data_IF_999026460116
#
_entry.id   IF_999026460116
#
_cell.length_a   1.000
_cell.length_b   1.000
_cell.length_c   1.000
_cell.angle_alpha   90.00
_cell.angle_beta   90.00
_cell.angle_gamma   90.00
#
_symmetry.space_group_name_H-M   'P 1'
#
loop_
_entity.id
_entity.type
_entity.pdbx_description
1 polymer ?
#
# COMPACT_ATOMS: atom_id res chain seq x y z
N UNK A 1 -3.98 3.77 -31.25
CA UNK A 1 -3.30 4.67 -30.50
C UNK A 1 -3.23 5.11 -29.02
N UNK A 2 -1.97 4.48 -28.04
CA UNK A 2 -2.04 4.48 -26.56
C UNK A 2 -2.67 5.97 -26.24
N UNK A 3 -3.25 6.27 -25.76
CA UNK A 3 -3.82 7.95 -25.20
C UNK A 3 -2.36 7.86 -24.25
N UNK A 4 -1.82 9.04 -24.52
CA UNK A 4 -0.77 9.42 -24.31
C UNK A 4 -0.73 9.11 -22.59
N UNK A 5 0.52 9.20 -21.94
CA UNK A 5 0.32 8.84 -20.12
C UNK A 5 0.18 10.35 -19.75
N UNK A 6 -0.99 10.73 -18.39
CA UNK A 6 -0.87 11.80 -17.92
C UNK A 6 0.26 12.59 -17.66
N UNK A 7 1.14 13.11 -18.03
CA UNK A 7 2.36 13.66 -17.97
C UNK A 7 1.64 15.76 -17.20
N UNK A 8 2.52 15.33 -15.96
CA UNK A 8 2.89 17.16 -15.87
C UNK A 8 3.40 18.18 -16.66
N UNK A 9 3.75 17.55 -17.77
CA UNK A 9 4.28 18.30 -19.08
C UNK A 9 2.83 18.67 -19.70
N UNK A 10 1.96 18.76 -19.50
CA UNK A 10 -0.03 18.91 -20.27
C UNK A 10 0.01 20.12 -19.64
N UNK A 11 0.87 21.25 -19.79
CA UNK A 11 0.65 22.50 -19.41
C UNK A 11 -0.83 23.42 -19.22
N UNK A 12 -1.21 22.53 -20.80
CA UNK A 12 -2.58 23.02 -21.09
C UNK A 12 -3.71 22.83 -20.24
N UNK A 13 -3.70 21.64 -19.12
CA UNK A 13 -4.91 21.29 -18.57
C UNK A 13 -4.69 21.69 -16.82
N UNK A 14 -5.54 22.01 -16.42
CA UNK A 14 -5.86 22.14 -14.84
C UNK A 14 -5.10 21.37 -14.07
N UNK A 15 -5.22 21.27 -13.10
CA UNK A 15 -3.42 20.50 -12.18
C UNK A 15 -5.01 19.42 -11.39
N UNK A 16 -5.92 19.84 -10.98
CA UNK A 16 -7.04 18.93 -10.67
C UNK A 16 -7.75 18.04 -11.41
N UNK A 17 -7.88 18.25 -12.99
CA UNK A 17 -8.23 17.07 -13.93
C UNK A 17 -7.11 16.02 -14.19
N UNK A 18 -5.91 16.43 -14.21
CA UNK A 18 -4.66 15.81 -13.66
C UNK A 18 -4.43 14.67 -12.99
N UNK A 19 -5.10 15.23 -11.91
CA UNK A 19 -5.25 14.77 -10.25
C UNK A 19 -6.12 13.33 -10.27
N UNK A 20 -7.65 13.56 -10.83
CA UNK A 20 -8.47 12.51 -10.95
C UNK A 20 -8.44 11.72 -12.17
N UNK A 21 -7.59 11.76 -13.09
CA UNK A 21 -7.12 11.29 -13.92
C UNK A 21 -6.40 10.00 -13.24
N UNK A 22 -5.40 10.70 -12.39
CA UNK A 22 -4.55 9.87 -11.43
C UNK A 22 -5.79 8.71 -10.44
N UNK A 23 -5.75 10.09 -9.72
CA UNK A 23 -6.60 9.01 -8.42
C UNK A 23 -7.79 8.17 -8.60
N UNK A 24 -8.55 8.44 -9.91
CA UNK A 24 -9.88 7.60 -9.73
C UNK A 24 -9.61 5.62 -10.11
N UNK A 25 -8.31 5.45 -11.20
CA UNK A 25 -7.79 4.02 -11.51
C UNK A 25 -6.96 3.28 -10.06
N UNK A 26 -6.57 4.41 -9.26
CA UNK A 26 -5.49 4.09 -8.29
C UNK A 26 -6.82 3.75 -7.16
N UNK A 27 -7.68 4.34 -6.47
CA UNK A 27 -8.62 4.20 -5.82
C UNK A 27 -9.50 3.06 -6.19
N UNK A 28 -9.42 3.20 -7.33
CA UNK A 28 -10.74 1.69 -7.62
C UNK A 28 -9.62 0.48 -7.82
N UNK A 29 -8.09 0.69 -7.83
CA UNK A 29 -7.13 -0.36 -7.50
C UNK A 29 -6.95 -1.25 -6.21
N UNK A 30 -6.78 0.26 -5.08
CA UNK A 30 -7.19 -0.04 -3.44
C UNK A 30 -8.37 -0.88 -3.15
N UNK A 31 -9.20 -0.29 -3.50
CA UNK A 31 -10.57 -0.85 -3.54
C UNK A 31 -10.78 -2.49 -3.60
N UNK A 32 -9.99 -2.69 -5.15
CA UNK A 32 -10.38 -3.75 -5.39
C UNK A 32 -9.43 -5.01 -4.49
N UNK A 33 -7.92 -4.51 -4.01
CA UNK A 33 -7.08 -5.54 -3.27
C UNK A 33 -7.45 -5.87 -2.18
N UNK A 34 -8.17 -4.53 -1.72
CA UNK A 34 -9.00 -5.13 -0.37
C UNK A 34 -10.31 -5.41 -0.41
N UNK A 35 -10.83 -5.58 -1.45
CA UNK A 35 -11.90 -6.73 -1.60
C UNK A 35 -11.56 -8.27 -1.97
N UNK A 36 -10.46 -8.40 -2.80
CA UNK A 36 -9.77 -9.61 -3.02
C UNK A 36 -9.41 -10.15 -2.00
N UNK A 37 -8.43 -9.69 -1.03
CA UNK A 37 -8.03 -9.85 0.36
C UNK A 37 -9.59 -10.34 1.40
N UNK A 38 -9.97 -9.61 1.44
CA UNK A 38 -11.48 -9.94 2.29
C UNK A 38 -11.87 -11.11 1.61
N UNK A 39 -12.30 -11.11 0.55
CA UNK A 39 -12.94 -12.44 -0.03
C UNK A 39 -11.92 -14.25 -0.13
N UNK A 40 -10.75 -14.19 -0.41
CA UNK A 40 -9.90 -14.71 -0.08
C UNK A 40 -9.85 -15.43 1.47
N UNK A 41 -10.35 -14.45 2.52
CA UNK A 41 -9.86 -14.97 3.58
C UNK A 41 -11.61 -15.65 3.90
N UNK A 42 -12.45 -14.96 3.32
CA UNK A 42 -13.99 -15.69 3.63
C UNK A 42 -13.75 -17.02 2.78
N UNK A 43 -13.44 -17.28 1.75
CA UNK A 43 -13.29 -18.67 1.07
C UNK A 43 -12.54 -19.45 1.89
N UNK A 44 -11.41 -19.71 2.58
CA UNK A 44 -10.84 -20.07 3.28
C UNK A 44 -11.44 -20.37 4.91
N UNK A 45 -11.87 -18.95 5.22
CA UNK A 45 -12.45 -19.65 6.46
C UNK A 45 -14.03 -20.37 6.20
N UNK A 46 -14.51 -20.26 5.26
CA UNK A 46 -15.75 -20.93 5.26
C UNK A 46 -15.62 -22.12 4.43
N UNK A 47 -14.66 -22.68 3.10
CA UNK A 47 -14.87 -23.30 3.02
C UNK A 47 -13.83 -24.49 3.78
N UNK A 48 -12.95 -23.97 4.22
CA UNK A 48 -11.51 -25.28 4.56
C UNK A 48 -11.92 -25.13 6.11
N UNK A 49 -12.85 -23.88 6.91
CA UNK A 49 -12.70 -23.80 8.38
C UNK A 49 -11.59 -23.27 9.17
N UNK A 50 -11.42 -22.59 10.24
CA UNK A 50 -10.94 -21.52 10.99
C UNK A 50 -9.59 -21.86 11.52
N UNK A 51 -8.94 -23.33 11.33
CA UNK A 51 -7.81 -23.65 11.58
C UNK A 51 -7.33 -23.66 10.23
N UNK A 52 -7.64 -23.70 8.87
CA UNK A 52 -6.87 -23.28 7.71
C UNK A 52 -7.05 -21.48 7.91
N UNK A 53 -8.01 -20.57 7.83
CA UNK A 53 -7.52 -19.46 8.35
C UNK A 53 -6.33 -18.78 9.21
N UNK A 54 -6.87 -19.88 10.16
CA UNK A 54 -5.37 -19.63 11.67
C UNK A 54 -4.13 -19.97 10.81
N UNK A 55 -3.75 -21.14 10.03
CA UNK A 55 -2.60 -21.25 8.71
C UNK A 55 -2.32 -19.86 8.45
N UNK A 56 -3.08 -19.72 7.72
CA UNK A 56 -3.01 -18.60 6.53
C UNK A 56 -2.62 -17.16 7.19
N UNK A 57 -3.39 -16.60 8.17
CA UNK A 57 -2.90 -15.77 8.80
C UNK A 57 -1.42 -15.93 9.41
N UNK A 58 -1.15 -16.31 10.61
CA UNK A 58 0.07 -17.02 10.59
C UNK A 58 1.32 -16.28 9.50
N UNK A 59 1.08 -16.42 8.07
CA UNK A 59 2.01 -15.82 7.55
C UNK A 59 2.09 -14.53 7.15
N UNK A 60 0.46 -13.76 7.73
CA UNK A 60 0.93 -12.30 7.31
C UNK A 60 2.04 -11.45 7.88
N UNK A 61 2.34 -11.61 8.70
CA UNK A 61 3.30 -10.44 9.25
C UNK A 61 4.73 -10.83 8.39
N UNK A 62 5.18 -11.55 7.80
CA UNK A 62 6.12 -12.47 6.74
C UNK A 62 6.00 -11.44 5.45
N UNK A 63 4.71 -12.18 4.89
CA UNK A 63 4.70 -11.55 3.44
C UNK A 63 4.80 -9.89 3.95
N UNK A 64 4.11 -9.48 4.79
CA UNK A 64 3.66 -7.64 5.01
C UNK A 64 4.64 -7.38 4.75
N UNK A 65 5.76 -7.95 5.26
CA UNK A 65 7.39 -7.10 5.69
C UNK A 65 8.13 -7.18 4.20
N UNK A 66 8.00 -8.24 3.64
CA UNK A 66 8.81 -8.50 2.24
C UNK A 66 7.54 -7.62 1.09
N UNK A 67 6.52 -6.84 1.64
CA UNK A 67 5.64 -6.67 0.56
C UNK A 67 5.94 -4.45 1.38
N UNK A 68 6.51 -4.25 2.85
CA UNK A 68 6.49 -3.17 2.48
C UNK A 68 8.11 -3.08 2.23
N UNK A 69 8.80 -3.76 2.19
CA UNK A 69 10.12 -3.25 2.00
C UNK A 69 10.05 -3.03 0.20
N UNK A 70 9.72 -3.98 -0.84
CA UNK A 70 9.45 -3.73 -2.18
C UNK A 70 8.41 -2.27 -2.36
N UNK A 71 7.38 -2.39 -1.53
CA UNK A 71 6.63 -0.34 -1.84
C UNK A 71 7.62 0.53 -1.71
N UNK A 72 8.28 0.34 -0.32
CA UNK A 72 9.30 1.14 -0.47
C UNK A 72 10.41 1.33 -1.63
N UNK A 73 11.08 0.41 -2.00
CA UNK A 73 11.85 0.33 -3.18
C UNK A 73 11.01 0.93 -4.26
N UNK A 74 10.04 0.84 -4.47
CA UNK A 74 8.98 1.41 -5.51
C UNK A 74 8.89 2.85 -5.50
N UNK A 75 8.18 3.13 -3.92
CA UNK A 75 8.11 4.80 -3.58
C UNK A 75 9.39 5.51 -4.65
N UNK A 76 10.52 4.77 -3.87
CA UNK A 76 12.07 5.32 -4.32
C UNK A 76 12.21 5.20 -5.61
N UNK A 77 11.79 4.43 -6.43
CA UNK A 77 12.35 4.26 -7.99
C UNK A 77 11.06 5.34 -8.69
N UNK A 78 9.61 5.17 -8.17
CA UNK A 78 8.65 5.64 -8.80
C UNK A 78 9.02 7.45 -8.65
N UNK A 79 9.59 7.95 -7.78
CA UNK A 79 10.44 9.13 -7.61
C UNK A 79 11.44 9.55 -8.39
N UNK A 80 12.33 8.68 -8.81
CA UNK A 80 13.78 8.90 -9.75
C UNK A 80 13.34 8.60 -11.12
N UNK A 81 11.95 7.64 -11.11
CA UNK A 81 11.18 8.04 -12.72
C UNK A 81 10.58 8.93 -12.96
N UNK A 82 9.90 9.76 -12.41
CA UNK A 82 8.84 10.39 -12.50
C UNK A 82 10.20 11.92 -12.93
N UNK A 83 11.63 12.07 -12.28
CA UNK A 83 11.71 13.12 -12.65
C UNK A 83 12.55 12.72 -13.98
N UNK A 84 13.24 11.44 -13.94
CA UNK A 84 13.94 10.87 -15.40
C UNK A 84 12.22 11.42 -16.45
N UNK A 85 11.54 10.69 -16.27
CA UNK A 85 10.00 11.07 -17.29
C UNK A 85 10.01 12.42 -17.70
N UNK A 86 9.83 13.43 -16.56
CA UNK A 86 9.76 14.86 -16.44
C UNK A 86 11.07 15.70 -17.21
N UNK A 87 11.96 14.73 -16.75
CA UNK A 87 13.36 15.75 -17.81
C UNK A 87 13.53 15.35 -19.22
N UNK A 88 12.41 14.25 -19.89
CA UNK A 88 12.34 13.75 -21.12
C UNK A 88 13.91 12.62 -21.31
N UNK A 89 14.47 11.80 -20.42
CA UNK A 89 15.42 10.86 -20.38
C UNK A 89 14.79 9.72 -20.39
N UNK A 90 14.45 8.81 -21.28
CA UNK A 90 13.83 7.39 -21.54
C UNK A 90 14.48 6.58 -21.04
N UNK A 91 15.71 6.65 -21.26
CA UNK A 91 16.85 5.91 -21.12
C UNK A 91 17.27 6.16 -19.59
N UNK A 92 17.38 6.64 -18.87
CA UNK A 92 17.47 6.85 -17.29
C UNK A 92 16.28 6.27 -16.65
N UNK A 93 14.72 6.62 -17.28
CA UNK A 93 14.02 5.75 -16.92
C UNK A 93 13.86 4.29 -16.99
N UNK A 94 14.47 3.97 -18.12
CA UNK A 94 14.29 2.05 -18.13
C UNK A 94 15.85 1.52 -17.27
N UNK A 95 16.68 2.54 -17.15
CA UNK A 95 17.88 2.04 -16.09
C UNK A 95 17.38 2.17 -14.84
N UNK A 96 16.83 3.01 -14.32
CA UNK A 96 15.82 2.94 -13.08
C UNK A 96 15.14 2.10 -12.44
N UNK A 97 14.41 1.59 -13.69
CA UNK A 97 13.29 0.78 -13.52
C UNK A 97 13.92 -0.63 -13.88
N UNK A 98 15.18 -1.07 -14.36
CA UNK A 98 15.87 -2.39 -14.71
C UNK A 98 16.70 -2.50 -13.09
N UNK A 99 17.21 -1.59 -12.59
CA UNK A 99 18.37 -1.62 -11.09
C UNK A 99 17.10 -2.50 -10.11
N UNK A 100 15.58 -1.31 -10.21
CA UNK A 100 14.73 -1.78 -8.75
C UNK A 100 14.00 -2.95 -9.21
N UNK A 101 13.72 -3.34 -10.69
CA UNK A 101 12.95 -4.67 -11.08
C UNK A 101 14.35 -5.94 -10.59
N UNK A 102 15.32 -5.49 -11.05
CA UNK A 102 16.38 -6.91 -10.43
C UNK A 102 16.73 -6.60 -8.92
N UNK A 103 16.34 -5.33 -8.07
CA UNK A 103 17.00 -5.80 -7.06
C UNK A 103 15.42 -6.88 -5.97
N UNK A 104 14.31 -6.06 -7.23
CA UNK A 104 12.75 -7.12 -6.30
C UNK A 104 13.13 -8.35 -6.46
N UNK A 105 13.69 -8.41 -7.88
CA UNK A 105 13.31 -10.01 -8.28
C UNK A 105 14.42 -10.63 -7.23
N UNK A 106 15.57 -9.81 -6.98
CA UNK A 106 16.42 -10.89 -5.96
C UNK A 106 16.22 -10.95 -5.02
N UNK A 107 15.56 -9.62 -4.21
CA UNK A 107 14.40 -9.92 -2.99
C UNK A 107 13.28 -11.13 -2.94
N UNK A 108 12.85 -11.06 -3.83
CA UNK A 108 11.73 -12.33 -4.00
C UNK A 108 12.65 -13.54 -4.32
N UNK A 109 13.44 -13.73 -4.98
CA UNK A 109 14.18 -15.33 -5.09
C UNK A 109 14.57 -15.25 -3.61
N UNK A 110 15.60 -14.35 -2.72
CA UNK A 110 16.18 -14.99 -1.12
C UNK A 110 14.75 -15.17 -1.29
N UNK A 111 13.47 -14.34 -0.40
CA UNK A 111 12.39 -14.79 0.25
C UNK A 111 11.46 -16.45 -0.26
N UNK A 112 12.23 -16.79 -1.36
CA UNK A 112 11.62 -17.80 -1.70
C UNK A 112 12.79 -18.71 -1.29
N UNK A 113 13.61 -18.74 -1.52
CA UNK A 113 14.86 -19.64 -0.78
C UNK A 113 14.91 -19.76 0.76
N UNK A 114 14.75 -18.88 1.01
CA UNK A 114 14.64 -18.43 3.13
C UNK A 114 13.26 -18.96 2.97
N UNK A 115 12.20 -19.08 2.24
CA UNK A 115 10.90 -19.84 3.20
C UNK A 115 11.34 -21.42 2.82
N UNK A 116 11.74 -21.58 1.54
CA UNK A 116 11.81 -23.07 1.42
C UNK A 116 12.69 -23.76 2.90
N UNK A 117 13.65 -22.89 2.75
CA UNK A 117 14.77 -23.60 4.14
C UNK A 117 14.04 -23.63 5.29
N UNK A 118 13.58 -22.26 5.84
CA UNK A 118 13.35 -21.84 6.96
C UNK A 118 11.91 -21.79 7.52
N UNK A 119 11.02 -22.10 6.31
CA UNK A 119 9.39 -22.00 7.12
C UNK A 119 8.90 -22.91 8.17
N UNK A 120 9.53 -23.93 8.38
CA UNK A 120 9.01 -24.50 9.67
C UNK A 120 9.46 -23.97 11.12
N UNK A 121 10.77 -23.62 11.05
CA UNK A 121 11.64 -22.81 12.16
C UNK A 121 10.95 -21.82 12.15
N UNK A 122 10.28 -20.92 11.20
CA UNK A 122 10.06 -19.19 11.62
C UNK A 122 8.69 -19.50 11.72
N UNK A 123 7.57 -20.38 12.22
CA UNK A 123 6.37 -20.33 12.53
C UNK A 123 6.20 -21.25 13.75
N UNK A 124 7.31 -22.11 13.31
CA UNK A 124 7.33 -22.17 15.45
C UNK A 124 8.02 -21.18 15.85
N UNK A 125 8.91 -20.10 15.91
CA UNK A 125 8.95 -19.67 16.97
C UNK A 125 8.18 -17.90 16.83
N UNK A 126 7.34 -17.99 16.16
CA UNK A 126 6.35 -17.33 16.17
C UNK A 126 5.12 -18.06 17.22
N UNK A 127 5.42 -19.23 17.45
CA UNK A 127 4.40 -19.96 18.39
C UNK A 127 2.53 -20.54 17.25
N UNK A 128 3.07 -21.03 16.23
CA UNK A 128 2.45 -22.16 15.71
C UNK A 128 1.79 -23.19 16.15
N UNK A 129 0.78 -23.04 16.52
CA UNK A 129 -0.05 -24.29 17.06
C UNK A 129 0.54 -25.51 16.30
N UNK A 130 0.85 -26.71 17.42
CA UNK A 130 0.94 -28.01 16.53
C UNK A 130 0.20 -28.51 15.46
N UNK A 131 -0.82 -28.67 15.90
CA UNK A 131 -1.82 -29.10 15.26
C UNK A 131 -2.33 -28.21 13.71
N UNK A 132 -2.14 -27.22 13.74
CA UNK A 132 -2.25 -26.62 12.47
C UNK A 132 -0.49 -26.29 11.64
N UNK A 133 0.55 -26.43 12.24
CA UNK A 133 1.78 -26.33 11.55
C UNK A 133 1.60 -27.13 10.14
N UNK A 134 1.28 -28.45 10.44
CA UNK A 134 1.80 -29.10 9.18
C UNK A 134 1.09 -28.33 7.43
N UNK A 135 0.03 -27.47 7.94
CA UNK A 135 -0.97 -26.62 7.30
C UNK A 135 -0.10 -25.32 6.60
N UNK A 136 -0.08 -24.76 7.86
CA UNK A 136 0.65 -23.86 8.16
C UNK A 136 1.92 -23.47 7.24
N UNK A 137 3.11 -24.56 7.09
CA UNK A 137 3.98 -25.03 6.34
C UNK A 137 4.02 -25.12 5.22
N UNK A 138 2.96 -25.87 4.88
CA UNK A 138 2.80 -26.57 3.10
C UNK A 138 2.57 -24.87 2.43
N UNK A 139 1.22 -24.31 3.27
CA UNK A 139 0.87 -22.36 2.33
C UNK A 139 2.54 -22.15 2.83
N UNK A 140 3.05 -22.11 3.75
CA UNK A 140 4.01 -20.98 4.02
C UNK A 140 4.90 -21.34 2.51
N UNK A 141 5.46 -22.59 2.09
CA UNK A 141 6.49 -22.91 1.30
C UNK A 141 6.10 -22.42 0.28
N UNK A 142 4.92 -22.55 -0.30
CA UNK A 142 4.16 -22.19 -1.67
C UNK A 142 4.32 -20.62 -1.99
N UNK A 143 3.55 -19.98 -0.64
CA UNK A 143 3.64 -18.53 -0.38
C UNK A 143 5.03 -17.94 -0.99
N UNK A 144 6.05 -18.60 -0.33
CA UNK A 144 7.44 -17.92 -0.57
C UNK A 144 7.78 -17.76 -1.57
N UNK A 145 7.45 -19.28 -2.46
CA UNK A 145 7.56 -19.71 -3.61
C UNK A 145 7.36 -18.24 -5.04
N UNK A 146 6.09 -18.13 -4.15
CA UNK A 146 5.39 -16.71 -5.42
C UNK A 146 5.70 -15.50 -5.22
N UNK A 147 6.55 -15.42 -3.66
CA UNK A 147 7.08 -13.80 -3.62
C UNK A 147 7.82 -13.57 -4.95
N UNK A 148 8.85 -13.94 -5.73
CA UNK A 148 9.34 -13.37 -6.78
C UNK A 148 8.56 -12.80 -7.45
N UNK A 149 6.91 -13.70 -7.87
CA UNK A 149 6.22 -12.83 -9.06
C UNK A 149 5.47 -11.75 -8.42
N UNK A 150 4.92 -11.88 -6.93
CA UNK A 150 4.51 -10.95 -6.35
C UNK A 150 4.80 -9.48 -6.04
N UNK A 151 6.40 -10.10 -5.75
CA UNK A 151 7.25 -8.54 -5.67
C UNK A 151 7.32 -7.69 -6.60
N UNK A 152 7.84 -8.88 -7.73
CA UNK A 152 8.04 -7.89 -9.23
C UNK A 152 6.90 -7.34 -9.75
N UNK A 153 5.50 -8.24 -9.45
CA UNK A 153 4.87 -7.46 -10.07
C UNK A 153 4.38 -5.83 -9.32
N UNK A 154 4.27 -5.88 -7.74
CA UNK A 154 3.96 -4.63 -6.83
C UNK A 154 4.55 -3.44 -7.77
N UNK A 155 6.33 -3.94 -7.86
CA UNK A 155 7.08 -3.16 -8.02
C UNK A 155 7.07 -2.58 -9.74
N UNK A 156 6.49 -3.55 -10.62
CA UNK A 156 6.38 -2.98 -11.58
C UNK A 156 5.17 -1.85 -11.71
N UNK A 157 3.98 -2.45 -11.14
CA UNK A 157 2.72 -1.54 -10.95
C UNK A 157 3.31 0.24 -10.06
N UNK A 158 4.07 0.10 -9.87
CA UNK A 158 4.46 1.15 -8.82
C UNK A 158 5.42 1.93 -10.03
N UNK A 159 6.27 0.98 -10.74
CA UNK A 159 7.35 1.72 -12.01
C UNK A 159 6.23 2.60 -12.72
N UNK A 160 5.13 1.82 -13.44
CA UNK A 160 4.27 2.22 -14.28
C UNK A 160 3.66 3.44 -13.84
N UNK A 161 3.02 4.17 -12.56
CA UNK A 161 2.48 5.40 -11.73
C UNK A 161 3.74 6.08 -12.12
N UNK A 162 4.97 6.14 -11.59
CA UNK A 162 6.05 7.22 -11.76
C UNK A 162 6.23 7.24 -13.27
N UNK A 163 5.91 7.08 -14.49
CA UNK A 163 5.65 7.74 -15.93
C UNK A 163 3.89 7.82 -16.50
N UNK A 164 3.55 8.03 -14.80
CA UNK A 164 1.83 8.31 -15.33
C UNK A 164 0.93 7.42 -15.90
N UNK A 165 1.38 6.01 -16.13
CA UNK A 165 -0.02 5.20 -16.25
C UNK A 165 0.01 4.32 -15.11
N UNK A 166 -1.49 4.89 -15.35
CA UNK A 166 -2.39 4.41 -14.00
C UNK A 166 -3.74 3.42 -13.96
N UNK A 167 -3.69 3.17 -15.58
CA UNK A 167 -4.26 2.37 -15.88
C UNK A 167 -4.23 0.76 -16.24
N UNK A 168 -2.41 1.14 -16.83
CA UNK A 168 -2.11 -0.71 -16.92
C UNK A 168 -2.01 -1.35 -15.64
N UNK A 169 -1.79 -0.56 -14.59
CA UNK A 169 -1.97 -1.54 -13.51
C UNK A 169 -3.02 -1.72 -12.96
N UNK A 170 -3.82 -1.16 -12.93
CA UNK A 170 -5.39 -1.31 -12.89
C UNK A 170 -5.73 -2.67 -13.47
N UNK A 171 -5.36 -2.63 -14.92
CA UNK A 171 -6.10 -3.73 -16.03
C UNK A 171 -4.55 -4.83 -15.36
N UNK A 172 -4.09 -5.35 -15.01
CA UNK A 172 -2.88 -6.24 -14.17
C UNK A 172 -3.60 -6.80 -13.06
N UNK A 173 -4.22 -6.04 -12.24
CA UNK A 173 -4.63 -5.90 -11.25
C UNK A 173 -6.32 -6.62 -11.47
N UNK A 174 -6.83 -6.19 -11.81
CA UNK A 174 -8.27 -6.88 -12.50
C UNK A 174 -8.10 -8.21 -12.94
N UNK A 175 -6.91 -8.36 -13.61
CA UNK A 175 -6.70 -9.81 -14.22
C UNK A 175 -6.54 -10.68 -13.19
N UNK A 176 -5.61 -10.00 -12.26
CA UNK A 176 -4.93 -11.02 -11.32
C UNK A 176 -6.15 -11.13 -9.90
N UNK A 177 -6.49 -10.57 -9.96
CA UNK A 177 -7.94 -10.48 -8.48
C UNK A 177 -8.96 -11.39 -9.86
N UNK A 178 -9.58 -11.47 -10.40
CA UNK A 178 -10.25 -12.45 -11.54
C UNK A 178 -9.72 -13.58 -11.48
N UNK A 179 -8.47 -14.01 -11.70
CA UNK A 179 -8.06 -15.26 -11.82
C UNK A 179 -8.48 -15.68 -10.35
N UNK A 180 -7.48 -15.10 -9.47
CA UNK A 180 -7.48 -15.57 -8.22
C UNK A 180 -9.16 -15.83 -7.50
N UNK A 181 -10.15 -14.91 -7.81
CA UNK A 181 -11.30 -15.20 -7.29
C UNK A 181 -11.88 -16.25 -7.69
N UNK A 182 -11.40 -16.71 -8.93
CA UNK A 182 -12.38 -18.21 -9.36
C UNK A 182 -11.35 -19.29 -8.80
N UNK A 183 -10.31 -19.22 -9.06
CA UNK A 183 -8.95 -20.28 -8.97
C UNK A 183 -8.86 -20.91 -7.28
N UNK A 184 -9.23 -20.07 -6.63
CA UNK A 184 -8.73 -20.08 -4.78
C UNK A 184 -10.36 -21.17 -5.01
N UNK A 185 -11.29 -20.97 -4.86
CA UNK A 185 -12.76 -21.92 -4.59
C UNK A 185 -12.91 -23.24 -5.57
N UNK A 186 -12.10 -22.94 -6.59
CA UNK A 186 -11.82 -24.04 -7.63
C UNK A 186 -11.08 -25.42 -7.51
N UNK A 187 -9.74 -24.80 -6.94
CA UNK A 187 -8.40 -25.22 -6.31
C UNK A 187 -9.05 -26.03 -5.06
N UNK A 188 -10.07 -25.52 -4.17
CA UNK A 188 -10.33 -25.77 -2.69
C UNK A 188 -11.23 -27.02 -3.10
N UNK A 189 -12.38 -27.10 -4.04
CA UNK A 189 -13.15 -27.79 -4.38
C UNK A 189 -13.19 -28.81 -5.58
N UNK A 190 -11.95 -28.88 -6.22
CA UNK A 190 -11.37 -29.75 -7.08
C UNK A 190 -12.38 -29.64 -8.59
N UNK A 191 -12.78 -28.21 -8.84
CA UNK A 191 -13.85 -28.02 -9.93
C UNK A 191 -13.19 -28.39 -11.42
N UNK A 192 -13.86 -29.10 -12.10
CA UNK A 192 -13.34 -29.59 -13.58
C UNK A 192 -12.31 -30.17 -13.73
N UNK A 193 -11.93 -30.96 -12.71
CA UNK A 193 -10.98 -32.29 -12.60
C UNK A 193 -10.04 -31.38 -12.12
N UNK A 194 -9.89 -30.24 -11.33
CA UNK A 194 -8.63 -29.81 -10.66
C UNK A 194 -8.33 -30.36 -9.48
N UNK A 195 -7.00 -30.19 -8.69
CA UNK A 195 -6.37 -30.93 -7.71
C UNK A 195 -7.12 -30.21 -6.53
N UNK A 196 -7.96 -31.11 -5.45
CA UNK A 196 -7.50 -30.53 -4.30
C UNK A 196 -7.28 -30.25 -3.53
N UNK A 197 -6.31 -28.81 -3.23
CA UNK A 197 -5.10 -28.51 -2.52
C UNK A 197 -5.27 -27.99 -1.24
N UNK A 198 -6.74 -28.17 -0.80
CA UNK A 198 -7.08 -27.60 0.75
C UNK A 198 -6.44 -26.04 0.91
N UNK A 199 -5.77 -26.41 1.82
CA UNK A 199 -5.17 -24.98 2.33
C UNK A 199 -3.90 -23.66 1.51
N UNK A 200 -3.35 -24.68 0.51
CA UNK A 200 -2.13 -24.23 -0.19
C UNK A 200 -3.45 -24.07 -1.52
N UNK A 201 -4.55 -23.54 -1.60
CA UNK A 201 -5.39 -23.23 -3.25
C UNK A 201 -4.89 -21.92 -3.27
N UNK A 202 -5.20 -20.83 -1.77
CA UNK A 202 -4.55 -19.54 -2.01
C UNK A 202 -3.50 -19.24 -2.55
N UNK A 203 -2.64 -20.18 -2.48
CA UNK A 203 -1.15 -19.65 -2.07
C UNK A 203 -0.57 -20.07 -3.85
N UNK A 204 -1.23 -21.46 -4.55
CA UNK A 204 -1.25 -21.55 -5.79
C UNK A 204 -1.70 -20.97 -7.13
N UNK A 205 -3.28 -20.31 -6.50
CA UNK A 205 -4.15 -19.60 -7.35
C UNK A 205 -2.83 -17.79 -7.14
N UNK A 206 -2.64 -17.90 -6.31
CA UNK A 206 -2.08 -16.12 -6.28
C UNK A 206 -0.43 -16.40 -7.13
N UNK A 207 0.13 -17.53 -6.97
CA UNK A 207 1.38 -18.03 -7.96
C UNK A 207 0.61 -17.97 -9.55
N UNK A 208 -0.65 -18.58 -9.87
CA UNK A 208 -0.92 -18.53 -11.66
C UNK A 208 -1.40 -16.93 -11.65
N UNK A 209 -2.06 -16.42 -10.58
CA UNK A 209 -2.57 -14.59 -10.68
C UNK A 209 -1.38 -14.13 -11.12
N UNK A 210 -0.27 -14.23 -10.72
CA UNK A 210 0.74 -13.20 -10.37
C UNK A 210 1.55 -13.54 -11.94
N UNK A 211 1.57 -15.02 -12.17
CA UNK A 211 2.75 -15.36 -13.43
C UNK A 211 1.59 -14.94 -14.49
N UNK A 212 0.21 -15.05 -14.68
CA UNK A 212 -0.75 -14.42 -15.81
C UNK A 212 -0.63 -13.17 -16.01
N UNK A 213 -0.83 -12.44 -14.88
CA UNK A 213 -0.71 -10.70 -14.90
C UNK A 213 0.48 -10.28 -14.96
N UNK A 214 1.99 -10.61 -15.12
CA UNK A 214 3.39 -10.10 -15.50
C UNK A 214 3.73 -10.63 -16.80
N UNK A 215 2.75 -11.67 -17.27
CA UNK A 215 3.03 -12.32 -18.72
C UNK A 215 2.18 -11.16 -19.35
N UNK A 216 0.60 -10.99 -19.27
CA UNK A 216 0.08 -9.57 -19.58
C UNK A 216 0.43 -8.59 -19.60
N UNK A 217 1.02 -7.96 -18.56
CA UNK A 217 1.97 -6.93 -18.62
C UNK A 217 3.13 -6.67 -19.40
N UNK A 218 4.08 -7.65 -19.75
CA UNK A 218 4.55 -7.62 -20.54
C UNK A 218 4.45 -8.03 -22.10
N UNK A 219 3.26 -8.68 -22.25
CA UNK A 219 2.91 -8.56 -23.79
C UNK A 219 2.48 -7.32 -24.10
N UNK A 220 1.44 -6.83 -23.47
CA UNK A 220 0.71 -5.35 -23.21
C UNK A 220 1.62 -4.23 -23.05
N UNK A 221 2.43 -4.24 -22.57
CA UNK A 221 4.09 -3.43 -22.83
C UNK A 221 4.99 -2.98 -24.19
N UNK A 222 5.06 -4.33 -24.33
CA UNK A 222 5.73 -4.51 -25.21
C UNK A 222 4.68 -4.41 -27.00
N UNK A 223 3.71 -4.82 -27.46
CA UNK A 223 2.41 -4.15 -28.12
C UNK A 223 2.17 -2.78 -28.52
N UNK A 224 2.36 -1.86 -27.14
CA UNK A 224 2.02 -0.58 -26.83
C UNK A 224 3.30 -0.12 -27.20
N UNK A 225 4.36 -0.75 -26.96
CA UNK A 225 6.05 0.12 -26.97
C UNK A 225 6.01 1.37 -25.96
N UNK A 226 5.30 0.78 -25.11
CA UNK A 226 5.31 1.85 -23.59
C UNK A 226 7.10 1.71 -23.69
N UNK A 227 7.07 2.93 -22.53
CA UNK A 227 8.47 3.13 -22.07
C UNK A 227 9.08 2.21 -21.19
N UNK A 228 8.12 1.57 -20.72
CA UNK A 228 8.96 0.98 -19.18
C UNK A 228 8.43 -0.67 -19.88
N UNK A 229 8.27 -1.11 -21.41
CA UNK A 229 8.39 -2.40 -22.18
C UNK A 229 9.80 -3.13 -22.20
N UNK A 230 9.68 -4.43 -21.28
CA UNK A 230 10.91 -5.10 -21.02
C UNK A 230 11.94 -5.34 -22.68
N UNK A 231 11.90 -4.91 -22.91
CA UNK A 231 12.96 -4.83 -24.20
C UNK A 231 14.05 -5.24 -23.94
N UNK A 232 15.14 -4.79 -24.93
CA UNK A 232 16.96 -5.50 -24.65
C UNK A 232 17.23 -4.13 -23.59
N UNK A 233 17.24 -2.78 -23.78
CA UNK A 233 18.03 -2.14 -23.08
C UNK A 233 17.06 -2.50 -21.46
N UNK A 234 16.29 -2.32 -21.26
CA UNK A 234 15.38 -2.49 -19.88
C UNK A 234 15.98 -4.04 -19.19
N UNK A 235 16.04 -4.99 -20.28
CA UNK A 235 16.61 -6.53 -19.29
C UNK A 235 18.06 -6.13 -19.38
N UNK A 236 19.03 -5.50 -20.32
CA UNK A 236 20.15 -4.86 -19.81
C UNK A 236 20.47 -4.35 -18.42
N UNK A 237 19.30 -3.52 -17.85
CA UNK A 237 19.25 -2.85 -16.49
C UNK A 237 19.06 -3.41 -15.64
N UNK A 238 18.59 -4.83 -16.03
CA UNK A 238 18.66 -5.66 -14.59
C UNK A 238 19.57 -5.99 -13.88
N UNK A 239 21.18 -5.24 -14.89
CA UNK A 239 22.00 -5.36 -13.61
C UNK A 239 22.24 -4.55 -12.65
N UNK A 240 22.32 -4.51 -11.64
CA UNK A 240 21.84 -3.33 -10.92
C UNK A 240 22.85 -2.33 -10.60
N UNK A 241 22.58 -0.91 -10.90
CA UNK A 241 23.28 -0.32 -11.45
C UNK A 241 23.44 0.79 -9.46
N UNK A 242 24.79 0.76 -8.95
CA UNK A 242 24.80 1.15 -7.63
C UNK A 242 24.51 2.18 -7.26
N UNK A 243 24.60 3.58 -8.61
CA UNK A 243 24.88 4.48 -8.17
C UNK A 243 23.15 4.92 -8.37
N UNK A 244 22.17 4.45 -8.73
CA UNK A 244 20.75 4.57 -8.67
C UNK A 244 20.70 3.70 -7.83
N UNK A 245 20.31 2.43 -7.33
CA UNK A 245 20.67 1.94 -6.36
C UNK A 245 20.37 2.77 -5.40
N UNK A 246 21.55 3.87 -5.00
CA UNK A 246 21.93 4.14 -3.65
C UNK A 246 20.46 5.38 -3.82
N UNK A 247 20.50 6.11 -4.78
CA UNK A 247 18.99 6.46 -4.62
C UNK A 247 17.66 5.88 -4.74
N UNK A 248 17.71 5.23 -4.84
CA UNK A 248 16.53 4.33 -5.06
C UNK A 248 16.25 3.77 -3.57
N UNK A 249 17.24 3.55 -2.91
CA UNK A 249 17.01 2.95 -1.88
C UNK A 249 17.53 4.12 -0.63
N UNK A 250 17.78 5.17 -0.61
CA UNK A 250 17.33 6.57 0.01
C UNK A 250 15.89 6.86 0.52
N UNK A 251 15.72 6.59 -0.60
CA UNK A 251 14.18 7.33 -0.70
C UNK A 251 12.80 5.75 -0.18
N UNK A 252 13.79 4.94 -0.46
CA UNK A 252 12.39 3.23 -0.56
C UNK A 252 12.66 2.92 0.84
N UNK A 253 13.90 2.92 1.88
CA UNK A 253 13.95 2.49 2.64
C UNK A 253 13.72 2.98 4.11
N UNK A 254 13.71 4.42 4.15
CA UNK A 254 12.64 5.21 5.42
C UNK A 254 11.42 5.11 4.83
N UNK A 255 11.03 4.85 3.57
CA UNK A 255 9.48 4.78 3.42
C UNK A 255 8.67 2.94 3.97
N UNK A 256 9.49 1.87 3.79
CA UNK A 256 9.69 0.77 3.98
C UNK A 256 9.73 0.45 5.45
N UNK A 257 10.40 1.16 6.30
CA UNK A 257 10.45 1.42 7.90
C UNK A 257 9.29 2.19 8.24
N UNK A 258 9.00 2.92 7.90
CA UNK A 258 7.72 4.03 8.51
C UNK A 258 6.00 3.19 7.68
N UNK A 259 6.55 1.86 6.74
CA UNK A 259 5.26 1.22 6.90
C UNK A 259 5.36 0.12 7.50
N UNK A 260 6.36 -0.91 8.26
CA UNK A 260 7.05 -1.61 9.35
C UNK A 260 5.94 -0.55 10.41
N UNK A 261 6.73 -0.30 10.90
CA UNK A 261 6.09 0.75 12.30
C UNK A 261 4.94 1.05 12.28
N UNK A 262 3.87 1.58 11.16
CA UNK A 262 2.35 1.60 10.73
C UNK A 262 1.92 0.53 11.55
N UNK A 263 2.24 -0.93 10.54
CA UNK A 263 1.65 -2.06 10.83
C UNK A 263 2.01 -2.32 12.38
N UNK A 264 3.74 -2.47 12.92
CA UNK A 264 3.50 -3.01 13.98
C UNK A 264 3.06 -1.93 15.47
N UNK A 265 2.51 -0.86 15.31
CA UNK A 265 1.94 0.22 15.95
C UNK A 265 0.04 -0.30 16.30
N UNK A 266 -0.26 -0.52 14.95
CA UNK A 266 -1.51 -1.34 14.83
C UNK A 266 -1.64 -2.52 15.40
N UNK A 267 -0.71 -3.58 15.32
CA UNK A 267 -0.68 -5.00 16.11
C UNK A 267 -0.64 -4.45 18.17
N UNK A 268 0.04 -3.09 18.62
CA UNK A 268 0.36 -2.80 19.71
C UNK A 268 -0.80 -2.33 20.16
N UNK A 269 -1.69 -1.83 19.30
CA UNK A 269 -3.17 -1.09 19.24
C UNK A 269 -4.40 -2.59 19.11
N UNK A 270 -4.14 -3.13 18.45
CA UNK A 270 -5.27 -4.23 18.69
C UNK A 270 -4.94 -5.36 20.07
N UNK A 271 -3.48 -5.42 20.53
CA UNK A 271 -3.25 -6.29 21.73
C UNK A 271 -4.30 -5.04 23.00
N UNK A 272 -4.20 -4.30 22.30
CA UNK A 272 -4.58 -3.35 23.92
C UNK A 272 -6.54 -3.16 23.94
N UNK A 273 -6.71 -3.18 22.53
CA UNK A 273 -7.91 -3.57 22.12
C UNK A 273 -8.62 -4.92 22.63
N UNK A 274 -7.78 -6.11 22.73
CA UNK A 274 -8.34 -7.51 23.12
C UNK A 274 -8.64 -7.26 24.32
N UNK A 275 -7.96 -6.20 25.41
CA UNK A 275 -8.38 -6.50 26.68
C UNK A 275 -9.84 -6.10 27.01
N UNK A 276 -10.26 -5.38 26.28
CA UNK A 276 -11.93 -5.24 26.42
C UNK A 276 -12.29 -5.76 25.83
N UNK A 277 -12.28 -7.26 25.82
CA UNK A 277 -12.93 -8.54 25.14
C UNK A 277 -13.25 -8.95 23.61
N UNK A 278 -13.69 -9.30 23.84
CA UNK A 278 -14.41 -10.27 21.73
C UNK A 278 -14.93 -9.15 21.43
N UNK A 279 -15.93 -8.33 21.64
CA UNK A 279 -16.84 -7.57 21.04
C UNK A 279 -16.16 -6.26 21.04
N UNK A 280 -15.33 -5.81 21.90
CA UNK A 280 -14.52 -4.90 21.56
C UNK A 280 -13.49 -4.95 19.85
N UNK A 281 -13.07 -6.10 20.14
CA UNK A 281 -12.04 -6.39 18.87
C UNK A 281 -13.15 -7.09 17.41
N UNK A 282 -13.90 -7.09 18.08
CA UNK A 282 -15.06 -6.87 16.54
C UNK A 282 -15.05 -5.84 16.19
N UNK A 283 -15.64 -4.96 17.02
CA UNK A 283 -16.06 -3.40 16.96
C UNK A 283 -14.64 -2.88 15.93
N UNK A 284 -13.37 -2.75 16.59
CA UNK A 284 -12.26 -2.89 16.11
C UNK A 284 -11.97 -3.04 14.41
N UNK A 285 -11.90 -4.04 14.60
CA UNK A 285 -12.01 -4.84 13.02
C UNK A 285 -12.81 -4.24 11.91
N UNK A 286 -14.15 -4.03 12.57
CA UNK A 286 -15.51 -3.51 11.85
C UNK A 286 -14.81 -2.02 11.12
N UNK A 287 -14.83 -0.93 11.94
CA UNK A 287 -14.23 0.27 12.54
C UNK A 287 -13.32 0.88 11.38
N UNK A 288 -11.94 -0.67 11.61
CA UNK A 288 -11.18 0.02 10.60
C UNK A 288 -11.12 -0.27 9.09
N UNK A 289 -12.27 -1.41 8.52
CA UNK A 289 -12.22 -1.66 7.36
C UNK A 289 -12.88 -0.66 7.01
N UNK A 290 -14.29 -0.11 7.54
CA UNK A 290 -14.58 1.49 7.13
C UNK A 290 -13.67 2.68 7.11
N UNK A 291 -13.18 2.90 8.36
CA UNK A 291 -11.63 3.68 7.91
C UNK A 291 -10.69 3.73 6.87
N UNK A 292 -10.36 2.34 6.62
CA UNK A 292 -9.25 2.04 5.57
C UNK A 292 -9.99 2.54 4.12
N UNK A 293 -11.44 2.22 3.62
CA UNK A 293 -11.98 2.60 2.32
C UNK A 293 -12.11 4.10 2.67
N UNK A 294 -12.27 5.17 3.53
CA UNK A 294 -12.70 6.50 3.79
C UNK A 294 -10.87 7.04 3.46
N UNK A 295 -9.89 6.42 3.55
CA UNK A 295 -8.83 6.76 4.09
C UNK A 295 -8.32 6.22 2.22
N UNK A 296 -8.45 5.39 1.39
CA UNK A 296 -8.25 5.53 0.48
C UNK A 296 -7.63 6.52 -0.88
N UNK A 297 -8.82 7.35 -0.82
CA UNK A 297 -8.72 8.91 -1.75
C UNK A 297 -7.33 9.68 -1.28
N UNK A 298 -7.37 9.99 0.36
CA UNK A 298 -6.24 10.67 0.54
C UNK A 298 -4.94 10.10 0.72
N UNK A 299 -4.55 8.69 0.37
CA UNK A 299 -3.49 7.67 0.37
C UNK A 299 -3.73 7.55 -1.53
N UNK A 300 -4.50 8.13 -2.54
CA UNK A 300 -4.05 8.05 -3.92
C UNK A 300 -4.00 9.90 -3.78
N UNK A 301 -4.41 10.47 -3.00
CA UNK A 301 -4.03 11.38 -3.64
C UNK A 301 -2.53 12.27 -3.35
N UNK A 302 -2.01 11.46 -2.20
CA UNK A 302 -0.58 11.67 -1.68
C UNK A 302 0.30 11.20 -2.46
N UNK A 303 -0.03 9.63 -2.85
CA UNK A 303 1.15 9.33 -3.95
C UNK A 303 0.50 10.06 -5.59
N UNK A 304 -0.11 10.73 -6.09
CA UNK A 304 -0.26 11.12 -7.36
C UNK A 304 0.92 12.45 -6.93
N UNK A 305 0.64 13.42 -5.55
CA UNK A 305 1.51 14.23 -5.27
C UNK A 305 2.55 14.44 -4.99
N UNK A 306 3.28 13.12 -5.10
CA UNK A 306 4.50 12.35 -4.90
C UNK A 306 5.00 12.02 -6.47
N UNK A 307 4.38 11.69 -7.32
CA UNK A 307 4.63 11.55 -8.83
C UNK A 307 4.69 12.64 -9.48
N UNK A 308 3.57 14.15 -9.66
CA UNK A 308 3.28 14.78 -10.15
C UNK A 308 4.48 15.32 -10.01
N UNK A 309 4.82 15.34 -8.38
CA UNK A 309 5.97 16.64 -8.25
C UNK A 309 7.07 16.17 -8.68
N UNK A 310 7.23 14.87 -8.79
CA UNK A 310 8.74 14.22 -9.46
C UNK A 310 8.58 14.92 -10.73
N UNK A 311 7.84 14.51 -11.28
CA UNK A 311 7.79 14.86 -12.53
C UNK A 311 7.88 16.12 -13.14
N UNK A 312 7.05 17.43 -11.68
CA UNK A 312 7.68 18.76 -12.03
C UNK A 312 8.66 19.34 -12.12
N UNK A 313 9.28 18.65 -11.14
CA UNK A 313 11.09 19.01 -10.46
C UNK A 313 12.03 18.53 -11.70
N UNK A 314 11.30 17.01 -12.35
CA UNK A 314 12.14 16.68 -13.59
C UNK A 314 12.41 18.02 -15.11
N UNK A 315 11.02 18.15 -15.18
CA UNK A 315 10.43 19.22 -15.82
C UNK A 315 11.05 20.67 -15.56
N UNK A 316 12.13 21.28 -14.61
CA UNK A 316 12.39 22.05 -14.60
C UNK A 316 11.61 23.37 -13.81
N UNK A 317 9.81 22.84 -13.24
CA UNK A 317 9.20 23.44 -13.04
C UNK A 317 9.06 22.94 -11.35
N UNK A 318 9.60 23.57 -10.59
CA UNK A 318 9.52 23.30 -9.19
C UNK A 318 8.89 24.70 -8.52
N UNK A 319 8.75 25.59 -9.45
CA UNK A 319 7.74 26.78 -9.13
C UNK A 319 5.68 26.33 -8.71
N UNK A 320 5.98 25.24 -9.39
CA UNK A 320 4.38 24.60 -9.69
C UNK A 320 4.14 23.61 -8.13
N UNK A 321 4.96 23.19 -7.24
CA UNK A 321 4.81 22.31 -5.90
C UNK A 321 3.74 22.91 -5.21
N UNK A 322 3.99 24.32 -5.02
CA UNK A 322 3.32 25.08 -4.52
C UNK A 322 1.58 24.72 -4.45
N UNK A 323 1.20 24.76 -6.12
CA UNK A 323 0.05 24.86 -6.88
C UNK A 323 -0.27 23.55 -5.88
N UNK A 324 0.44 22.31 -6.70
CA UNK A 324 0.09 20.88 -6.42
C UNK A 324 -0.52 20.87 -4.94
N UNK A 325 0.84 21.30 -3.75
CA UNK A 325 0.28 21.21 -2.29
C UNK A 325 -1.25 21.62 -2.29
N UNK A 326 -1.82 23.06 -3.18
CA UNK A 326 -2.69 23.15 -2.38
C UNK A 326 -4.23 22.65 -3.07
N UNK A 327 -4.14 22.21 -4.71
CA UNK A 327 -4.99 21.52 -5.19
C UNK A 327 -5.35 20.08 -4.49
N UNK A 328 -4.60 19.24 -3.83
CA UNK A 328 -3.85 17.87 -3.06
C UNK A 328 -5.05 18.38 -2.06
N UNK A 329 -4.58 19.16 -1.08
CA UNK A 329 -5.40 19.40 -0.01
C UNK A 329 -6.98 19.61 -0.39
N UNK A 330 -7.34 20.39 -1.07
CA UNK A 330 -8.41 20.81 -2.07
C UNK A 330 -9.11 19.75 -1.86
N UNK A 331 -8.48 18.79 -3.01
CA UNK A 331 -9.21 17.49 -3.47
C UNK A 331 -9.34 16.44 -1.98
N UNK A 332 -8.34 16.18 -1.61
CA UNK A 332 -8.57 15.87 -0.51
C UNK A 332 -9.83 16.34 0.86
N UNK A 333 -10.10 17.26 0.71
CA UNK A 333 -11.16 18.04 1.46
C UNK A 333 -12.43 17.70 0.68
N UNK A 334 -12.60 17.46 -0.68
CA UNK A 334 -13.51 17.35 -1.09
C UNK A 334 -13.83 15.98 -1.32
N UNK A 335 -12.97 14.83 -1.23
CA UNK A 335 -13.55 13.60 -1.67
C UNK A 335 -12.93 12.86 -0.49
N UNK A 336 -11.88 13.03 -0.03
CA UNK A 336 -12.22 11.85 1.80
C UNK A 336 -12.96 12.73 2.61
N UNK A 337 -13.63 13.79 2.53
CA UNK A 337 -14.73 15.15 3.22
C UNK A 337 -16.09 14.34 2.85
N UNK A 338 -16.14 14.16 1.58
CA UNK A 338 -17.35 13.93 0.99
C UNK A 338 -17.85 12.06 1.58
N UNK A 339 -16.58 11.42 2.13
CA UNK A 339 -16.76 9.93 2.15
C UNK A 339 -16.71 10.19 3.28
N UNK A 340 -16.43 11.22 4.44
CA UNK A 340 -16.78 11.26 6.12
C UNK A 340 -18.10 11.44 6.02
N UNK A 341 -18.82 12.21 5.88
CA UNK A 341 -19.68 12.58 5.67
C UNK A 341 -20.69 11.87 5.61
N UNK A 342 -20.33 10.95 4.47
CA UNK A 342 -21.04 10.07 3.76
C UNK A 342 -21.06 8.49 4.88
N UNK A 343 -19.90 8.42 6.08
CA UNK A 343 -19.64 7.61 6.59
C UNK A 343 -20.78 8.05 8.10
N UNK A 344 -20.31 9.17 8.25
CA UNK A 344 -21.74 9.54 9.63
C UNK A 344 -22.92 9.63 9.27
N UNK A 345 -23.28 9.47 8.01
CA UNK A 345 -24.65 9.41 7.44
C UNK A 345 -25.07 8.04 8.12
N UNK A 346 -24.42 6.99 6.89
CA UNK A 346 -24.64 5.93 6.82
C UNK A 346 -24.00 4.66 7.77
N UNK A 347 -23.44 5.07 8.82
CA UNK A 347 -22.69 4.45 9.57
C UNK A 347 -23.60 3.41 10.16
N UNK A 348 -24.54 3.20 10.99
CA UNK A 348 -25.27 2.21 11.04
C UNK A 348 -25.71 1.08 9.78
N UNK A 349 -25.92 1.28 8.82
CA UNK A 349 -25.84 0.15 7.51
C UNK A 349 -24.81 0.02 7.23
N UNK A 350 -23.79 0.65 7.22
CA UNK A 350 -22.38 0.38 6.64
C UNK A 350 -21.98 -1.07 7.61
N UNK A 351 -22.02 -0.67 9.59
CA UNK A 351 -21.58 -1.60 10.49
C UNK A 351 -22.36 -2.58 10.36
N UNK A 352 -23.39 -2.52 9.97
CA UNK A 352 -24.71 -3.86 9.82
C UNK A 352 -24.13 -4.57 9.21
N UNK A 353 -22.96 -4.91 7.61
CA UNK A 353 -22.87 -5.51 7.07
C UNK A 353 -21.95 -6.79 7.62
N UNK A 354 -20.92 -5.65 8.68
CA UNK A 354 -20.10 -6.35 9.44
C UNK A 354 -20.49 -7.46 10.82
N UNK A 355 -21.66 -6.52 11.65
CA UNK A 355 -22.01 -6.71 13.03
C UNK A 355 -23.40 -7.13 12.50
N UNK A 356 -23.43 -7.98 13.28
CA UNK A 356 -25.32 -8.54 14.10
C UNK A 356 -25.48 -8.27 14.91
N UNK A 357 -24.58 -8.11 15.91
CA UNK A 357 -25.09 -8.07 17.46
C UNK A 357 -25.20 -6.36 17.77
N UNK A 358 -26.55 -6.16 17.94
CA UNK A 358 -26.83 -4.51 18.18
C UNK A 358 -25.97 -3.35 19.71
N UNK A 359 -25.30 -3.96 20.28
CA UNK A 359 -24.94 -3.53 21.18
C UNK A 359 -23.14 -3.27 20.90
N UNK A 360 -22.75 -4.30 19.79
CA UNK A 360 -21.43 -4.02 19.06
C UNK A 360 -21.18 -3.35 18.28
N UNK A 361 -22.69 -2.85 17.43
CA UNK A 361 -23.20 -2.32 16.05
C UNK A 361 -22.68 -0.95 16.86
N UNK A 362 -23.52 -0.59 17.92
CA UNK A 362 -23.56 0.90 18.56
C UNK A 362 -22.61 1.18 19.38
N UNK A 363 -21.17 0.72 19.97
CA UNK A 363 -19.87 0.81 20.12
C UNK A 363 -19.57 1.02 18.77
N UNK A 364 -19.39 0.13 17.78
CA UNK A 364 -18.27 0.18 16.83
C UNK A 364 -18.66 1.37 16.20
N UNK A 365 -20.16 1.99 16.08
CA UNK A 365 -20.92 3.79 15.17
C UNK A 365 -19.95 4.62 16.14
N UNK A 366 -20.58 4.83 17.50
CA UNK A 366 -19.51 5.67 18.60
C UNK A 366 -18.30 5.73 17.85
N UNK A 367 -17.19 4.37 18.22
CA UNK A 367 -15.93 4.61 17.75
C UNK A 367 -16.05 5.37 16.55
N UNK A 368 -16.24 4.81 15.88
CA UNK A 368 -15.73 5.18 13.91
C UNK A 368 -16.14 7.03 13.84
N UNK A 369 -17.40 7.16 14.72
CA UNK A 369 -17.85 8.72 14.46
C UNK A 369 -16.61 9.41 15.65
N UNK A 370 -15.78 8.89 16.36
CA UNK A 370 -14.28 9.54 16.98
C UNK A 370 -13.42 9.49 15.91
N UNK A 371 -13.64 8.51 15.33
CA UNK A 371 -11.99 8.46 13.93
C UNK A 371 -12.38 8.96 12.76
N UNK A 372 -13.55 8.94 12.22
CA UNK A 372 -13.99 9.66 10.93
C UNK A 372 -13.01 10.90 10.41
N UNK A 373 -12.91 11.61 11.19
CA UNK A 373 -12.23 13.12 11.26
C UNK A 373 -11.20 13.20 11.06
N UNK A 374 -10.36 12.33 11.31
CA UNK A 374 -9.06 12.21 11.48
C UNK A 374 -8.37 11.78 10.17
N UNK A 375 -9.27 11.22 9.57
CA UNK A 375 -8.97 10.87 8.32
C UNK A 375 -8.64 11.80 7.17
N UNK A 376 -8.90 13.19 7.49
CA UNK A 376 -9.31 14.34 7.15
C UNK A 376 -7.70 14.76 7.13
N UNK A 377 -7.39 14.76 8.52
CA UNK A 377 -6.77 15.12 9.05
C UNK A 377 -5.15 14.34 8.40
N UNK A 378 -5.41 13.56 8.32
CA UNK A 378 -4.46 12.45 7.60
C UNK A 378 -4.46 12.36 6.58
N UNK A 379 -4.93 12.95 5.43
CA UNK A 379 -4.87 13.12 4.29
C UNK A 379 -3.97 14.83 3.91
N UNK A 380 -4.67 15.52 4.94
CA UNK A 380 -3.43 16.69 4.62
C UNK A 380 -2.34 16.54 4.78
N UNK A 381 -1.70 15.39 6.17
CA UNK A 381 -0.44 15.24 6.26
C UNK A 381 0.09 14.37 5.40
N UNK A 382 -0.48 13.55 4.16
CA UNK A 382 -0.06 12.34 3.61
C UNK A 382 0.70 13.62 2.39
N UNK A 383 -0.32 14.63 1.80
CA UNK A 383 -0.19 15.08 0.57
C UNK A 383 0.94 15.76 0.74
N UNK A 384 1.45 16.90 1.73
CA UNK A 384 2.45 17.10 2.43
C UNK A 384 3.71 16.92 2.24
N UNK A 385 3.35 15.14 2.98
CA UNK A 385 4.71 14.27 2.80
C UNK A 385 5.04 13.85 1.56
N UNK A 386 3.90 13.73 0.60
CA UNK A 386 3.78 12.90 -0.57
C UNK A 386 4.60 14.45 -1.79
N UNK A 387 4.40 15.57 -1.20
CA UNK A 387 5.21 16.64 -2.11
C UNK A 387 6.97 16.71 -2.08
N UNK A 388 7.00 16.65 -0.54
CA UNK A 388 8.55 16.56 -0.12
C UNK A 388 9.07 15.22 -0.44
N UNK A 389 8.69 13.71 -0.40
CA UNK A 389 9.01 12.85 -1.14
C UNK A 389 9.18 12.90 -2.40
N UNK A 390 8.98 13.55 -3.28
CA UNK A 390 9.46 13.88 -4.77
C UNK A 390 10.57 14.81 -5.04
N UNK A 391 11.21 15.59 -3.88
CA UNK A 391 12.53 15.95 -4.15
C UNK A 391 12.98 15.25 -3.57
N UNK A 392 12.92 14.25 -3.08
CA UNK A 392 13.64 13.20 -2.23
C UNK A 392 13.89 13.38 -0.78
N UNK A 393 13.59 14.34 -0.41
CA UNK A 393 13.47 14.63 1.11
C UNK A 393 12.10 13.72 2.22
N UNK A 394 13.10 12.50 2.05
CA UNK A 394 12.02 11.28 3.17
C UNK A 394 12.24 11.37 4.40
N UNK A 395 13.80 11.57 4.97
CA UNK A 395 13.77 11.14 5.83
C UNK A 395 13.23 11.74 7.46
N UNK A 396 13.14 12.95 7.32
CA UNK A 396 12.43 13.71 8.13
C UNK A 396 10.89 13.61 8.19
N UNK A 397 10.17 13.98 7.35
CA UNK A 397 8.95 13.56 7.26
C UNK A 397 8.54 12.30 8.02
N UNK A 398 9.01 11.04 7.37
CA UNK A 398 9.57 9.93 8.20
C UNK A 398 10.06 9.31 9.36
N UNK A 399 11.16 10.25 9.72
CA UNK A 399 11.48 10.30 11.35
C UNK A 399 9.90 11.39 11.77
N UNK A 400 9.69 11.99 11.87
CA UNK A 400 7.84 12.71 12.14
C UNK A 400 6.92 11.42 12.30
N UNK A 401 7.02 11.24 11.14
CA UNK A 401 5.86 9.82 11.48
C UNK A 401 5.85 9.02 12.11
N UNK A 402 7.34 8.02 12.52
CA UNK A 402 7.89 7.33 12.86
C UNK A 402 7.85 7.93 14.57
N UNK A 403 8.28 8.80 15.01
CA UNK A 403 8.30 9.31 15.96
C UNK A 403 7.13 9.66 16.72
N UNK A 404 6.08 10.36 16.33
CA UNK A 404 4.95 10.72 16.28
C UNK A 404 4.24 9.20 16.21
N UNK A 405 3.75 7.96 16.13
CA UNK A 405 4.09 7.05 16.50
C UNK A 405 4.18 6.34 18.03
N UNK A 406 5.59 6.48 17.71
CA UNK A 406 6.38 5.85 18.73
C UNK A 406 5.94 6.42 20.00
N UNK A 407 6.31 7.79 19.99
CA UNK A 407 6.22 8.78 21.08
C UNK A 407 4.22 9.59 21.35
N UNK A 408 3.87 9.40 21.12
CA UNK A 408 2.84 9.85 20.89
C UNK A 408 1.22 9.25 20.47
N UNK A 409 1.44 8.52 19.81
CA UNK A 409 0.24 6.98 19.40
C UNK A 409 0.04 6.32 20.64
N UNK A 410 1.57 5.43 20.77
CA UNK A 410 1.19 4.38 21.57
C UNK A 410 1.21 4.62 22.55
N UNK A 411 1.89 5.65 23.33
CA UNK A 411 1.68 5.92 25.33
C UNK A 411 0.48 7.23 25.04
N UNK A 412 -0.46 7.56 23.96
CA UNK A 412 -1.91 7.73 24.11
C UNK A 412 -2.72 7.44 24.59
N UNK A 413 -2.17 5.74 23.50
CA UNK A 413 -3.28 5.14 24.04
C UNK A 413 -3.57 4.36 24.87
N UNK A 414 -2.27 4.11 25.54
CA UNK A 414 -2.24 3.47 27.26
C UNK A 414 -2.51 4.57 28.14
N UNK A 415 -2.36 5.58 28.12
CA UNK A 415 -2.76 7.06 28.86
C UNK A 415 -3.94 7.35 28.62
N UNK A 416 -4.46 7.39 27.65
CA UNK A 416 -5.98 7.90 27.64
C UNK A 416 -6.87 6.35 27.53
N UNK A 417 -6.23 5.57 27.06
CA UNK A 417 -7.38 3.88 27.85
C UNK A 417 -7.31 3.80 29.25
N UNK A 418 -6.52 3.85 29.94
CA UNK A 418 -6.87 3.68 31.54
C UNK A 418 -7.31 5.29 32.34
N UNK A 419 -8.05 6.58 31.67
CA UNK A 419 -9.11 7.23 31.83
C UNK A 419 -10.61 6.81 31.06
N UNK A 420 -10.21 7.37 29.89
CA UNK A 420 -11.51 7.14 28.89
C UNK A 420 -11.76 5.30 28.83
N UNK A 421 -11.12 4.03 28.94
CA UNK A 421 -11.21 2.90 28.47
C UNK A 421 -11.07 2.63 27.12
N UNK A 422 -12.33 2.17 26.19
CA UNK A 422 -12.09 1.67 24.83
C UNK A 422 -11.89 3.01 23.96
N UNK A 423 -12.85 3.83 24.27
CA UNK A 423 -12.94 5.63 23.79
C UNK A 423 -11.49 6.31 23.72
N UNK A 424 -10.76 5.75 24.76
CA UNK A 424 -9.24 6.73 24.53
C UNK A 424 -8.00 5.55 23.74
N UNK A 425 -8.83 4.70 23.91
CA UNK A 425 -7.72 4.15 22.36
C UNK A 425 -7.91 4.56 21.34
N UNK A 426 -9.28 4.80 21.15
CA UNK A 426 -9.61 5.44 19.62
C UNK A 426 -9.06 6.84 19.29
N UNK A 427 -9.06 7.44 20.53
CA UNK A 427 -8.65 9.13 20.35
C UNK A 427 -6.98 9.21 20.08
N UNK A 428 -6.11 8.25 20.45
CA UNK A 428 -5.14 8.30 20.17
C UNK A 428 -4.69 8.44 18.64
N UNK A 429 -5.44 7.94 17.70
CA UNK A 429 -5.61 8.06 16.00
C UNK A 429 -5.54 9.35 15.87
N UNK A 430 -6.93 10.08 16.12
CA UNK A 430 -6.44 12.03 15.73
C UNK A 430 -5.74 12.63 16.32
N UNK A 431 -5.04 11.83 17.74
CA UNK A 431 -4.23 12.77 18.18
C UNK A 431 -3.16 12.77 17.46
N UNK A 432 -2.16 11.46 17.33
CA UNK A 432 -0.97 11.35 16.37
C UNK A 432 -1.36 12.09 15.02
N UNK A 433 -2.27 12.00 14.20
CA UNK A 433 -2.24 12.81 12.83
C UNK A 433 -2.90 14.06 12.90
N UNK A 434 -2.91 14.77 13.99
CA UNK A 434 -2.62 16.01 14.41
C UNK A 434 -1.20 16.40 14.74
N UNK A 435 -0.70 15.48 15.69
CA UNK A 435 0.69 16.04 15.88
C UNK A 435 1.57 15.65 14.56
N UNK A 436 1.15 14.85 13.45
CA UNK A 436 1.93 14.61 12.16
C UNK A 436 2.02 16.14 11.58
N UNK A 437 0.35 16.38 11.29
CA UNK A 437 0.16 17.33 10.45
C UNK A 437 1.12 18.79 11.33
N UNK A 438 1.02 18.77 12.16
CA UNK A 438 1.53 19.78 13.05
C UNK A 438 3.04 19.79 12.83
N UNK A 439 3.62 18.90 12.40
CA UNK A 439 5.44 18.67 12.40
C UNK A 439 5.84 18.50 11.18
N UNK A 440 4.70 17.95 10.44
CA UNK A 440 5.07 17.93 9.04
C UNK A 440 4.68 19.66 8.05
N UNK A 441 3.78 20.40 9.24
CA UNK A 441 3.41 21.46 8.50
C UNK A 441 4.28 22.39 8.83
N UNK A 442 4.73 22.71 9.99
CA UNK A 442 6.29 23.62 10.56
C UNK A 442 7.30 22.83 9.49
N UNK A 443 7.57 21.98 9.46
CA UNK A 443 8.88 21.70 8.44
C UNK A 443 9.12 21.70 7.30
N UNK A 444 7.97 21.49 6.57
CA UNK A 444 7.19 21.99 5.01
C UNK A 444 7.26 23.98 5.11
N UNK A 445 7.28 24.77 5.98
CA UNK A 445 6.47 25.87 5.99
C UNK A 445 7.76 27.07 6.45
N UNK A 446 8.46 26.24 7.23
CA UNK A 446 10.07 26.76 7.85
C UNK A 446 11.42 26.25 7.33
N UNK A 447 11.05 24.92 6.72
CA UNK A 447 12.67 24.84 6.34
C UNK A 447 12.52 24.35 4.53
N UNK A 448 11.41 23.40 4.40
CA UNK A 448 11.69 22.72 3.03
C UNK A 448 11.23 23.45 1.89
N UNK A 449 10.31 24.47 2.42
CA UNK A 449 9.70 25.37 1.04
C UNK A 449 10.51 26.84 0.61
N UNK A 450 11.75 26.73 1.27
CA UNK A 450 13.09 28.07 1.33
C UNK A 450 14.59 26.96 0.92
N UNK A 451 14.05 25.90 0.52
CA UNK A 451 15.26 24.90 0.34
C UNK A 451 14.93 24.96 -1.30
N UNK A 452 16.48 24.81 -1.95
CA UNK A 452 16.76 24.99 -3.58
C UNK A 452 16.64 23.40 -3.98
N UNK A 453 15.55 23.02 -4.39
CA UNK A 453 15.19 21.92 -4.69
C UNK A 453 15.55 21.39 -6.22
N UNK A 454 16.35 20.46 -6.12
CA UNK A 454 17.63 19.69 -7.98
C UNK A 454 17.18 18.56 -7.46
N UNK A 455 17.36 18.32 -9.00
CA UNK A 455 16.72 17.04 -8.97
C UNK A 455 17.85 15.98 -8.82
N UNK A 456 17.47 14.70 -8.74
CA UNK A 456 18.14 13.70 -7.83
C UNK A 456 18.54 12.59 -9.37
N UNK A 457 18.24 12.62 -10.25
CA UNK A 457 18.56 12.35 -11.14
C UNK A 457 19.10 13.16 -12.60
#
# INVERSE_FOLDING_TARGET
MARPAVSAQDASRPLWRIYLAFLGPMVLANILQSLSGSVNAVYIGQMLGTQALAAVAGMFPIVFFFIALIIGVGAGASVLIGQAWGAREPAKVKAIAGTALGLGGLIGIAAAVLGELFAKQVLQALGTPAEVLPDAVAYARVMMLTMPLLLVFILYTQLLRGVGDTLTPLYALMLSTGIGLVLTPALIRGWGGLPQLGVVSAAVAGLVSFAVALTFLVIYLQRKRHPLAPDAPLRRALWIDPALLKGVLRIGVPTGVQMVTISLAELAILGLVNRYGADATAAYGAVNQIVNYVQFPALSIAITASILGAQFIGAGRADRLGALVKTGLLLNVLLTGALIVAGYLLSPWLLGFFLTSEPVRQMAEHLLHLMLWGSLVFGFQAVIAGVMRASGTVLIPVAISVGSILLVQLPAANFLSARYGLDGVWLAYPVVFVTMLLLQSAFYRLVWRHKTIERLV
#
